data_IF_754781788492
#
_entry.id   IF_754781788492
#
_cell.length_a   1.000
_cell.length_b   1.000
_cell.length_c   1.000
_cell.angle_alpha   90.00
_cell.angle_beta   90.00
_cell.angle_gamma   90.00
#
_symmetry.space_group_name_H-M   'P 1'
#
loop_
_entity.id
_entity.type
_entity.pdbx_description
1 polymer ?
#
# COMPACT_ATOMS: atom_id res chain seq x y z
N UNK A 1 -3.05 -15.67 14.70
CA UNK A 1 -1.50 -15.49 14.83
C UNK A 1 -1.88 -13.94 13.68
N UNK A 2 -1.85 -14.48 12.42
CA UNK A 2 -2.09 -13.49 11.16
C UNK A 2 -2.12 -12.18 11.33
N UNK A 3 -3.65 -12.73 12.06
CA UNK A 3 -4.37 -11.23 12.53
C UNK A 3 -3.72 -10.19 13.25
N UNK A 4 -2.51 -10.55 14.16
CA UNK A 4 -1.95 -10.09 15.32
C UNK A 4 -0.73 -9.36 14.25
N UNK A 5 -0.38 -9.98 13.83
CA UNK A 5 0.89 -9.56 12.62
C UNK A 5 0.26 -8.83 11.86
N UNK A 6 -0.59 -8.37 10.97
CA UNK A 6 -1.59 -7.35 10.28
C UNK A 6 -0.82 -6.13 11.35
N UNK A 7 -2.03 -6.17 12.42
CA UNK A 7 -2.56 -5.46 13.26
C UNK A 7 -1.08 -4.22 13.53
N UNK A 8 0.08 -5.21 13.77
CA UNK A 8 1.11 -4.93 14.70
C UNK A 8 2.16 -4.24 13.02
N UNK A 9 2.06 -4.59 12.04
CA UNK A 9 2.72 -4.21 10.73
C UNK A 9 2.27 -3.46 9.77
N UNK A 10 1.04 -3.03 10.19
CA UNK A 10 -0.07 -1.81 9.43
C UNK A 10 -0.52 -0.73 10.30
N UNK A 11 -0.10 0.32 10.12
CA UNK A 11 -0.86 1.34 10.44
C UNK A 11 -2.00 1.95 9.72
N UNK A 12 -3.12 1.56 10.38
CA UNK A 12 -4.76 1.37 10.06
C UNK A 12 -5.08 3.07 10.32
N UNK A 13 -4.63 3.79 10.86
CA UNK A 13 -4.84 5.29 11.16
C UNK A 13 -4.88 6.01 9.62
N UNK A 14 -5.96 6.78 9.45
CA UNK A 14 -6.78 7.51 8.06
C UNK A 14 -4.98 8.45 7.41
N UNK A 15 -4.78 9.20 8.52
CA UNK A 15 -3.33 10.16 8.29
C UNK A 15 -2.36 9.20 8.11
N UNK A 16 -1.91 8.23 9.08
CA UNK A 16 -1.12 7.16 8.27
C UNK A 16 -0.91 6.31 7.24
N UNK A 17 -2.36 5.95 6.43
CA UNK A 17 -1.98 5.41 5.63
C UNK A 17 -1.81 6.43 4.31
N UNK A 18 -2.59 7.48 4.27
CA UNK A 18 -1.83 8.68 3.23
C UNK A 18 -0.62 9.01 3.28
N UNK A 19 0.44 8.69 4.48
CA UNK A 19 1.62 9.10 4.62
C UNK A 19 2.66 8.02 3.91
N UNK A 20 2.21 6.64 4.58
CA UNK A 20 2.33 5.37 4.36
C UNK A 20 2.25 4.87 3.00
N UNK A 21 1.35 5.34 2.18
CA UNK A 21 1.58 5.12 1.06
C UNK A 21 1.88 6.48 -0.28
N UNK A 22 2.11 7.13 0.51
CA UNK A 22 2.72 8.72 -0.23
C UNK A 22 1.64 9.26 -0.86
N UNK A 23 0.10 9.19 -0.65
CA UNK A 23 -1.09 9.66 -1.61
C UNK A 23 -0.75 10.96 -1.92
N UNK A 24 -0.48 11.63 -1.36
CA UNK A 24 -0.12 12.92 -1.67
C UNK A 24 0.95 13.73 -2.48
N UNK A 25 1.64 12.99 -2.76
CA UNK A 25 2.77 12.94 -3.66
C UNK A 25 2.11 13.35 -5.30
N UNK A 26 2.29 14.83 -5.39
CA UNK A 26 2.11 15.29 -6.62
C UNK A 26 3.35 14.99 -7.83
N UNK A 27 2.14 15.86 -9.23
CA UNK A 27 3.21 15.55 -10.08
C UNK A 27 3.42 14.32 -11.43
N UNK A 28 2.92 13.36 -10.70
CA UNK A 28 3.15 12.30 -11.86
C UNK A 28 1.87 11.35 -11.87
N UNK A 29 0.47 11.91 -11.80
CA UNK A 29 -0.51 12.11 -12.00
C UNK A 29 -1.24 10.78 -11.95
N UNK A 30 -0.41 10.02 -10.52
CA UNK A 30 -0.87 8.47 -9.70
C UNK A 30 -2.61 8.39 -10.24
N UNK A 31 -3.57 9.16 -9.67
CA UNK A 31 -4.74 8.81 -9.87
C UNK A 31 -5.69 8.89 -11.17
N UNK A 32 -5.05 9.15 -11.98
CA UNK A 32 -5.41 9.65 -13.61
C UNK A 32 -5.19 8.18 -13.80
N UNK A 33 -4.06 7.83 -13.92
CA UNK A 33 -3.25 6.55 -14.37
C UNK A 33 -4.24 5.10 -13.57
N UNK A 34 -4.71 5.22 -12.40
CA UNK A 34 -5.78 4.35 -11.90
C UNK A 34 -7.60 4.46 -12.33
N UNK A 35 -7.38 5.55 -12.93
CA UNK A 35 -9.17 5.73 -13.67
C UNK A 35 -9.62 4.92 -14.92
N UNK A 36 -8.54 3.96 -15.11
CA UNK A 36 -8.79 3.12 -16.34
C UNK A 36 -8.01 1.71 -16.06
N UNK A 37 -8.52 0.91 -16.41
CA UNK A 37 -7.34 -0.67 -16.23
C UNK A 37 -7.30 -1.43 -14.66
N UNK A 38 -8.32 -0.51 -13.71
CA UNK A 38 -7.86 -0.95 -12.56
C UNK A 38 -6.51 -0.36 -11.60
N UNK A 39 -7.09 -0.23 -10.69
CA UNK A 39 -6.26 -0.18 -9.19
C UNK A 39 -5.79 -0.72 -9.03
N UNK A 40 -5.36 -1.70 -9.15
CA UNK A 40 -4.49 -2.99 -8.62
C UNK A 40 -3.88 -4.06 -9.52
N UNK A 41 -2.74 -4.66 -9.25
CA UNK A 41 -2.36 -6.02 -9.86
C UNK A 41 -1.33 -4.62 -11.21
N UNK A 42 -0.94 -3.88 -10.94
CA UNK A 42 -0.37 -2.95 -11.71
C UNK A 42 1.21 -2.33 -11.12
N UNK A 43 2.25 -3.06 -11.90
CA UNK A 43 3.80 -3.08 -11.56
C UNK A 43 4.57 -1.22 -12.01
N UNK A 44 3.28 -0.07 -11.92
CA UNK A 44 3.82 1.29 -12.04
C UNK A 44 4.13 1.51 -10.63
N UNK A 45 5.21 2.71 -10.31
CA UNK A 45 5.54 2.92 -9.21
C UNK A 45 5.04 3.83 -7.94
N UNK A 46 4.09 4.34 -8.99
CA UNK A 46 3.07 5.19 -8.78
C UNK A 46 2.03 4.27 -7.68
N UNK A 47 1.82 2.72 -7.35
CA UNK A 47 0.87 2.42 -7.43
C UNK A 47 1.93 1.93 -6.04
N UNK A 48 1.81 2.57 -4.86
CA UNK A 48 2.57 2.32 -4.05
C UNK A 48 2.06 1.09 -2.67
N UNK A 49 0.80 0.97 -2.75
CA UNK A 49 -0.25 -0.25 -2.38
C UNK A 49 -0.05 -1.19 -2.82
N UNK A 50 0.49 -1.58 -4.17
CA UNK A 50 0.85 -2.83 -4.37
C UNK A 50 2.34 -3.52 -4.34
N UNK A 51 2.99 -2.64 -3.47
CA UNK A 51 4.94 -2.97 -2.91
C UNK A 51 4.26 -3.89 -1.56
N UNK A 52 4.79 -5.47 -1.78
CA UNK A 52 4.55 -6.01 -0.92
C UNK A 52 5.17 -5.45 0.56
N UNK A 53 4.60 -5.72 1.30
CA UNK A 53 5.68 -5.57 3.15
C UNK A 53 6.12 -6.75 3.32
N UNK A 54 7.15 -6.66 3.53
CA UNK A 54 7.94 -8.21 4.68
C UNK A 54 7.49 -8.26 5.94
N UNK A 55 7.08 -9.58 5.97
CA UNK A 55 6.39 -9.60 7.38
C UNK A 55 7.01 -11.13 8.09
N UNK A 56 7.11 -10.87 9.11
CA UNK A 56 7.92 -11.68 10.08
C UNK A 56 6.68 -12.58 10.31
N UNK A 57 7.53 -14.47 10.49
CA UNK A 57 6.05 -14.95 10.80
C UNK A 57 6.96 -16.39 11.35
N UNK A 58 5.63 -17.47 12.23
CA UNK A 58 7.08 -18.16 12.73
C UNK A 58 6.41 -19.81 11.15
N UNK A 59 7.44 -20.29 10.78
CA UNK A 59 6.80 -21.13 9.90
C UNK A 59 6.52 -22.36 10.52
N UNK A 60 5.19 -23.09 10.47
CA UNK A 60 5.05 -23.93 10.43
C UNK A 60 5.87 -25.19 10.07
#
# INVERSE_FOLDING_TARGET
EILKIVKENFDFRPGMITINLDLKRGGNKRFLKTAAYGHFGRTDPDFTWEVVKELKWEKA
#
